data_IF_528153917651
#
_entry.id   IF_528153917651
#
_cell.length_a   1.000
_cell.length_b   1.000
_cell.length_c   1.000
_cell.angle_alpha   90.00
_cell.angle_beta   90.00
_cell.angle_gamma   90.00
#
_symmetry.space_group_name_H-M   'P 1'
#
loop_
_entity.id
_entity.type
_entity.pdbx_description
1 polymer ?
#
# COMPACT_ATOMS: atom_id res chain seq x y z
N UNK A 1 7.63 -5.01 -6.40
CA UNK A 1 8.31 -5.03 -7.64
C UNK A 1 8.66 -3.40 -7.64
N UNK A 2 9.85 -2.91 -7.35
CA UNK A 2 10.63 -1.50 -7.53
C UNK A 2 10.56 -1.43 -9.35
N UNK A 3 10.37 0.11 -9.44
CA UNK A 3 10.99 0.73 -10.70
C UNK A 3 11.40 2.04 -10.44
N UNK A 4 12.66 2.42 -10.84
CA UNK A 4 13.36 3.54 -10.92
C UNK A 4 13.25 4.72 -12.22
N UNK A 5 13.17 5.80 -12.35
CA UNK A 5 13.49 5.96 -13.64
C UNK A 5 14.77 7.35 -12.92
N UNK A 6 15.68 7.34 -13.96
CA UNK A 6 16.55 8.85 -13.83
C UNK A 6 16.16 10.20 -14.42
N UNK A 7 16.07 11.27 -13.70
CA UNK A 7 14.79 12.61 -13.83
C UNK A 7 16.40 13.50 -13.49
N UNK A 8 16.17 14.74 -14.54
CA UNK A 8 16.79 15.86 -14.46
C UNK A 8 16.25 17.15 -13.11
N UNK A 9 17.04 17.32 -12.54
CA UNK A 9 16.74 18.00 -11.42
C UNK A 9 16.83 19.77 -12.01
N UNK A 10 16.18 20.68 -11.41
CA UNK A 10 16.28 22.05 -11.70
C UNK A 10 17.94 22.91 -11.43
N UNK A 11 18.41 22.08 -10.85
CA UNK A 11 19.93 22.34 -10.45
C UNK A 11 20.93 21.74 -11.47
N UNK A 12 20.39 21.03 -12.65
CA UNK A 12 20.98 19.99 -13.83
C UNK A 12 21.48 19.00 -13.03
N UNK A 13 21.14 18.49 -12.22
CA UNK A 13 21.59 16.93 -11.51
C UNK A 13 20.87 15.90 -11.81
N UNK A 14 21.52 14.83 -11.66
CA UNK A 14 20.30 13.94 -12.04
C UNK A 14 20.25 12.95 -10.49
N UNK A 15 18.48 13.00 -10.71
CA UNK A 15 17.64 12.65 -9.54
C UNK A 15 17.16 10.67 -10.08
N UNK A 16 17.01 9.87 -8.85
CA UNK A 16 16.06 9.06 -8.90
C UNK A 16 14.69 9.34 -8.51
N UNK A 17 13.81 9.07 -9.54
CA UNK A 17 12.17 8.95 -9.23
C UNK A 17 11.66 7.78 -8.94
N UNK A 18 11.04 7.06 -8.15
CA UNK A 18 10.26 6.10 -7.44
C UNK A 18 8.94 6.58 -8.58
N UNK A 19 8.77 5.07 -10.00
CA UNK A 19 8.01 5.40 -10.87
C UNK A 19 6.69 4.41 -10.13
N UNK A 20 7.46 3.47 -9.65
CA UNK A 20 6.36 1.94 -8.67
C UNK A 20 6.34 1.29 -8.42
N UNK A 21 6.37 1.04 -7.07
CA UNK A 21 6.92 0.19 -5.72
C UNK A 21 5.21 -0.69 -5.73
N UNK A 22 5.57 -1.87 -6.21
CA UNK A 22 4.71 -3.14 -5.96
C UNK A 22 4.80 -3.75 -4.35
N UNK A 23 3.73 -3.18 -3.98
CA UNK A 23 3.81 -4.24 -2.87
C UNK A 23 2.55 -5.71 -2.80
N UNK A 24 3.58 -6.81 -1.82
CA UNK A 24 2.64 -7.88 -1.50
C UNK A 24 2.26 -7.54 -0.20
N UNK A 25 0.87 -8.26 0.47
CA UNK A 25 0.70 -8.56 1.67
C UNK A 25 0.17 -10.20 1.72
N UNK A 26 0.52 -10.55 2.65
CA UNK A 26 -0.13 -11.78 3.01
C UNK A 26 -0.83 -11.73 4.78
N UNK A 27 -1.56 -11.78 4.89
CA UNK A 27 -2.75 -11.39 6.22
C UNK A 27 -2.36 -13.26 6.32
N UNK A 28 -1.92 -13.46 7.44
CA UNK A 28 -1.82 -14.74 8.05
C UNK A 28 -3.55 -14.96 8.92
N UNK A 29 -4.48 -14.23 9.60
CA UNK A 29 -5.79 -14.56 9.92
C UNK A 29 -5.99 -13.41 10.50
N UNK A 30 -7.66 -12.86 10.89
CA UNK A 30 -8.49 -11.65 11.75
C UNK A 30 -9.43 -12.14 12.09
N UNK A 31 -9.99 -11.28 12.69
CA UNK A 31 -11.60 -10.85 13.47
C UNK A 31 -11.77 -9.71 13.01
N UNK A 32 -12.66 -9.35 12.13
CA UNK A 32 -13.55 -8.12 11.85
C UNK A 32 -14.37 -7.51 12.13
N UNK A 33 -14.69 -6.24 13.08
CA UNK A 33 -15.76 -5.97 13.40
C UNK A 33 -16.29 -4.22 12.75
N UNK A 34 -17.22 -4.61 11.80
CA UNK A 34 -17.92 -3.18 11.11
C UNK A 34 -18.88 -2.92 12.09
N UNK A 35 -18.96 -1.85 12.33
CA UNK A 35 -20.06 -1.02 12.60
C UNK A 35 -20.58 -0.05 12.00
N UNK A 36 -21.68 0.03 12.78
CA UNK A 36 -23.10 0.40 11.80
C UNK A 36 -23.57 0.42 10.31
N UNK A 37 -23.26 -1.44 10.43
CA UNK A 37 -24.02 -1.83 9.32
C UNK A 37 -25.57 -1.61 9.37
N UNK A 38 -26.12 -1.37 7.93
CA UNK A 38 -27.57 -1.82 8.13
C UNK A 38 -28.41 -0.60 8.95
N UNK A 39 -27.76 0.91 8.47
CA UNK A 39 -28.13 1.63 9.47
C UNK A 39 -28.48 1.93 11.47
N UNK A 40 -27.51 0.49 11.41
CA UNK A 40 -27.29 0.68 12.89
C UNK A 40 -27.64 -0.77 13.53
N UNK A 41 -28.74 -1.77 12.63
CA UNK A 41 -29.68 -2.49 13.32
C UNK A 41 -28.23 -3.47 13.92
N UNK A 42 -28.40 -4.00 15.15
CA UNK A 42 -27.63 -4.85 16.08
C UNK A 42 -28.06 -6.55 15.28
N UNK A 43 -29.03 -6.78 15.08
CA UNK A 43 -28.68 -8.14 14.33
C UNK A 43 -28.44 -8.41 13.24
N UNK A 44 -28.68 -7.57 12.21
CA UNK A 44 -28.28 -7.78 11.03
C UNK A 44 -26.50 -7.51 10.80
N UNK A 45 -26.73 -6.18 11.62
CA UNK A 45 -25.14 -6.40 12.02
C UNK A 45 -24.14 -7.50 12.58
N UNK A 46 -24.40 -8.17 13.23
CA UNK A 46 -23.78 -8.79 13.93
C UNK A 46 -23.73 -10.84 12.95
N UNK A 47 -25.17 -10.91 12.67
CA UNK A 47 -24.86 -11.95 11.27
C UNK A 47 -23.99 -11.43 10.16
N UNK A 48 -24.01 -10.67 10.00
CA UNK A 48 -23.02 -10.06 8.67
C UNK A 48 -21.46 -10.24 9.38
N UNK A 49 -20.86 -9.89 10.70
CA UNK A 49 -19.95 -9.75 10.84
C UNK A 49 -19.41 -11.25 11.17
N UNK A 50 -20.56 -12.04 12.22
CA UNK A 50 -20.41 -13.72 11.90
C UNK A 50 -19.88 -14.53 10.62
N UNK A 51 -20.50 -13.65 9.78
CA UNK A 51 -20.46 -14.75 8.20
C UNK A 51 -19.46 -14.18 7.26
N UNK A 52 -18.87 -12.57 7.88
CA UNK A 52 -17.56 -12.18 7.39
C UNK A 52 -16.50 -13.16 8.57
N UNK A 53 -16.07 -13.18 9.80
CA UNK A 53 -15.22 -13.83 10.18
C UNK A 53 -15.64 -15.52 10.68
N UNK A 54 -16.26 -15.95 9.91
CA UNK A 54 -16.33 -17.44 9.64
C UNK A 54 -15.84 -17.50 8.16
N UNK A 55 -15.52 -16.77 7.24
CA UNK A 55 -14.77 -17.10 6.27
C UNK A 55 -13.99 -15.86 5.62
N UNK A 56 -13.29 -15.54 7.14
CA UNK A 56 -12.60 -14.61 6.65
C UNK A 56 -11.42 -14.40 5.49
N UNK A 57 -10.40 -15.68 5.50
CA UNK A 57 -10.04 -15.97 4.59
C UNK A 57 -10.34 -15.41 3.27
N UNK A 58 -11.56 -16.16 2.85
CA UNK A 58 -12.06 -15.60 1.57
C UNK A 58 -12.39 -13.77 1.44
N UNK A 59 -12.87 -13.80 1.98
CA UNK A 59 -13.29 -11.94 2.09
C UNK A 59 -12.16 -11.13 2.31
N UNK A 60 -11.17 -11.75 2.71
CA UNK A 60 -9.51 -10.83 3.02
C UNK A 60 -9.04 -10.92 1.56
N UNK A 61 -8.77 -12.28 1.04
CA UNK A 61 -8.69 -12.13 -0.46
C UNK A 61 -8.83 -11.78 -1.34
N UNK A 62 -10.69 -11.29 -0.99
CA UNK A 62 -10.98 -10.59 -2.27
C UNK A 62 -10.72 -9.02 -1.99
N UNK A 63 -9.88 -8.48 -0.64
CA UNK A 63 -9.98 -6.82 -0.05
C UNK A 63 -8.70 -6.72 -0.59
N UNK A 64 -7.59 -8.17 -0.54
CA UNK A 64 -6.58 -8.14 -0.19
C UNK A 64 -5.51 -7.12 -1.77
N UNK A 65 -6.07 -7.24 -3.09
CA UNK A 65 -6.16 -5.98 -3.96
C UNK A 65 -5.88 -4.87 -3.50
N UNK A 66 -7.08 -3.95 -3.17
CA UNK A 66 -7.60 -2.77 -2.99
C UNK A 66 -5.95 -2.24 -1.95
N UNK A 67 -6.04 -3.46 -0.35
CA UNK A 67 -5.29 -3.21 0.16
C UNK A 67 -3.71 -2.80 -0.51
N UNK A 68 -3.23 -4.01 -0.87
CA UNK A 68 -1.73 -4.03 -1.71
C UNK A 68 -1.93 -2.42 -2.69
N UNK A 69 -2.50 -2.20 -3.42
CA UNK A 69 -3.20 -0.91 -4.21
C UNK A 69 -2.28 -0.09 -3.15
N UNK A 70 -3.45 0.27 -1.59
CA UNK A 70 -3.55 1.86 -1.39
C UNK A 70 -2.14 1.62 -0.54
N UNK A 71 -1.33 0.54 -0.43
CA UNK A 71 -0.15 0.23 0.71
C UNK A 71 1.11 0.93 -0.32
N UNK A 72 1.32 0.26 -1.67
CA UNK A 72 1.77 0.58 -3.22
C UNK A 72 1.96 2.16 -3.34
N UNK A 73 0.90 2.94 -3.52
CA UNK A 73 0.71 4.26 -2.92
C UNK A 73 1.79 4.93 -2.32
N UNK A 74 1.39 4.80 -0.78
CA UNK A 74 1.50 5.18 0.25
C UNK A 74 3.01 5.11 0.31
N UNK A 75 3.95 4.03 -0.09
CA UNK A 75 5.32 3.56 -0.24
C UNK A 75 5.96 4.83 -1.20
N UNK A 76 5.39 3.99 -2.50
CA UNK A 76 5.92 4.57 -3.53
C UNK A 76 5.91 6.31 -3.44
N UNK A 77 4.96 6.78 -2.67
CA UNK A 77 5.34 8.33 -2.18
C UNK A 77 6.18 8.25 -0.70
N UNK A 78 6.14 7.73 0.10
CA UNK A 78 7.27 7.85 0.78
C UNK A 78 8.39 7.47 0.43
N UNK A 79 9.21 6.74 -0.66
CA UNK A 79 9.98 6.32 -1.17
C UNK A 79 10.71 7.42 -2.25
N UNK A 80 9.54 7.78 -2.99
CA UNK A 80 9.71 9.12 -4.23
C UNK A 80 10.55 10.59 -3.25
N UNK A 81 9.62 10.57 -1.69
CA UNK A 81 10.10 11.64 -1.17
C UNK A 81 11.39 11.74 -0.67
N UNK A 82 12.04 10.76 -0.47
CA UNK A 82 13.43 10.35 0.38
C UNK A 82 14.36 10.29 -0.91
N UNK A 83 14.27 10.05 -1.96
CA UNK A 83 14.78 9.48 -2.90
C UNK A 83 15.18 10.96 -3.44
N UNK A 84 13.81 11.72 -4.21
CA UNK A 84 14.25 13.01 -4.19
C UNK A 84 15.22 14.03 -3.79
N UNK A 85 15.51 13.84 -2.35
CA UNK A 85 16.35 14.81 -1.27
C UNK A 85 17.73 14.77 -1.86
N UNK A 86 18.37 13.69 -2.51
CA UNK A 86 19.64 13.43 -3.18
C UNK A 86 20.48 12.74 -4.61
N UNK A 87 20.63 13.55 -4.94
CA UNK A 87 21.34 13.25 -6.59
C UNK A 87 21.72 11.71 -6.68
N UNK A 88 21.71 11.09 -7.70
CA UNK A 88 22.19 9.90 -8.01
C UNK A 88 23.85 9.93 -7.64
N UNK A 89 24.71 10.93 -8.15
CA UNK A 89 25.90 10.72 -7.79
C UNK A 89 26.29 10.71 -6.11
N UNK A 90 25.30 11.63 -5.36
CA UNK A 90 25.61 11.63 -4.00
C UNK A 90 24.61 10.28 -3.63
N UNK A 91 24.12 9.46 -4.11
CA UNK A 91 23.52 7.98 -3.59
C UNK A 91 24.90 6.93 -4.07
N UNK A 92 25.14 7.32 -5.03
CA UNK A 92 26.20 6.06 -5.84
C UNK A 92 27.47 6.85 -6.08
N UNK A 93 28.34 7.23 -5.39
CA UNK A 93 29.63 7.64 -5.42
C UNK A 93 30.50 7.42 -6.41
N UNK A 94 30.71 6.05 -6.18
CA UNK A 94 31.40 4.71 -7.37
C UNK A 94 31.37 4.55 -8.39
N UNK A 95 29.86 4.65 -8.66
CA UNK A 95 29.05 3.98 -9.72
C UNK A 95 29.63 4.48 -11.24
#
# INVERSE_FOLDING_TARGET
KLQLEKTKGADGDTYLKVSTLQTKIAVGGGKLRLQNLFGGDPALGEAVNGAINSNFDSFIQELTPALESAISSTFTQIADSVLSQFSYDTLFPDA
#
